data_IF_266197195323
#
_entry.id   IF_266197195323
#
_cell.length_a   1.000
_cell.length_b   1.000
_cell.length_c   1.000
_cell.angle_alpha   90.00
_cell.angle_beta   90.00
_cell.angle_gamma   90.00
#
_symmetry.space_group_name_H-M   'P 1'
#
loop_
_entity.id
_entity.type
_entity.pdbx_description
1 polymer ?
#
# COMPACT_ATOMS: atom_id res chain seq x y z
N UNK A 1 16.87 2.26 -6.49
CA UNK A 1 17.22 0.77 -6.27
C UNK A 1 15.51 0.73 -6.49
N UNK A 2 14.77 -0.15 -7.14
CA UNK A 2 13.68 0.08 -6.86
C UNK A 2 12.84 -0.52 -5.99
N UNK A 3 13.54 -1.28 -4.70
CA UNK A 3 12.88 -2.03 -3.97
C UNK A 3 14.32 -2.71 -3.05
N UNK A 4 14.30 -3.15 -1.87
CA UNK A 4 14.66 -3.76 -0.37
C UNK A 4 14.35 -4.70 -0.52
N UNK A 5 15.70 -6.31 -0.26
CA UNK A 5 15.40 -7.19 -0.03
C UNK A 5 15.21 -7.36 1.57
N UNK A 6 14.30 -8.38 2.28
CA UNK A 6 14.57 -8.80 3.91
C UNK A 6 15.36 -9.66 3.84
N UNK A 7 15.89 -10.16 4.96
CA UNK A 7 16.88 -11.21 5.31
C UNK A 7 15.81 -12.37 5.75
N UNK A 8 16.28 -13.49 4.97
CA UNK A 8 15.83 -14.77 4.67
C UNK A 8 15.84 -15.39 6.51
N UNK A 9 14.38 -15.76 6.82
CA UNK A 9 14.75 -15.97 8.13
C UNK A 9 14.67 -17.54 8.46
N UNK A 10 15.80 -18.58 8.89
CA UNK A 10 15.09 -19.97 9.40
C UNK A 10 14.78 -20.27 10.49
N UNK A 11 13.41 -19.43 10.75
CA UNK A 11 12.78 -19.58 11.71
C UNK A 11 11.26 -20.38 11.70
N UNK A 12 11.05 -21.19 12.69
CA UNK A 12 9.87 -21.78 12.73
C UNK A 12 9.01 -21.41 13.28
N UNK A 13 8.07 -20.11 13.35
CA UNK A 13 7.12 -19.61 14.15
C UNK A 13 6.05 -20.81 14.87
N UNK A 14 6.13 -20.48 16.50
CA UNK A 14 4.73 -21.48 16.68
C UNK A 14 3.45 -20.64 16.95
N UNK A 15 2.79 -21.14 17.02
CA UNK A 15 0.79 -20.10 17.48
C UNK A 15 1.43 -19.64 18.78
N UNK A 16 2.29 -20.38 19.79
CA UNK A 16 2.91 -19.92 21.20
C UNK A 16 3.49 -18.92 21.08
N UNK A 17 4.02 -18.15 20.02
CA UNK A 17 4.84 -17.35 19.64
C UNK A 17 4.24 -16.25 19.57
N UNK A 18 2.72 -16.35 19.22
CA UNK A 18 1.96 -15.01 18.40
C UNK A 18 1.15 -14.42 20.06
N UNK A 19 2.00 -13.22 20.60
CA UNK A 19 0.83 -13.13 21.55
C UNK A 19 0.78 -11.21 21.52
N UNK A 20 -0.03 -10.88 21.87
CA UNK A 20 -0.12 -9.40 22.22
C UNK A 20 0.21 -9.18 23.53
N UNK A 21 0.91 -8.28 23.33
CA UNK A 21 1.36 -6.75 24.24
C UNK A 21 1.16 -5.77 24.36
N UNK A 22 0.31 -5.62 25.60
CA UNK A 22 0.01 -3.81 25.20
C UNK A 22 1.04 -3.08 25.75
N UNK A 23 1.46 -1.66 25.54
CA UNK A 23 1.86 -0.48 26.62
C UNK A 23 1.12 0.35 26.39
N UNK A 24 1.40 1.40 27.52
CA UNK A 24 1.36 2.87 27.80
C UNK A 24 1.70 3.28 26.01
N UNK A 25 1.16 4.62 25.51
CA UNK A 25 1.34 5.26 24.05
C UNK A 25 3.28 6.08 24.78
N UNK A 26 3.62 6.21 25.88
CA UNK A 26 4.75 6.81 26.61
C UNK A 26 5.87 5.67 26.32
N UNK A 27 5.67 4.58 26.74
CA UNK A 27 6.36 3.47 26.49
C UNK A 27 6.57 2.60 25.55
N UNK A 28 6.01 3.27 24.23
CA UNK A 28 6.31 2.47 23.06
C UNK A 28 7.67 2.50 22.72
N UNK A 29 8.28 1.29 21.93
CA UNK A 29 9.56 1.47 21.38
C UNK A 29 9.77 0.92 20.14
N UNK A 30 10.69 2.16 19.78
CA UNK A 30 11.52 2.20 18.45
C UNK A 30 12.48 2.28 18.06
N UNK A 31 12.20 1.69 16.97
CA UNK A 31 14.10 2.03 15.60
C UNK A 31 14.12 3.17 15.30
N UNK A 32 15.12 3.35 15.02
CA UNK A 32 15.23 4.61 14.27
C UNK A 32 14.87 6.01 15.13
N UNK A 33 14.76 6.03 16.48
CA UNK A 33 14.79 7.52 16.94
C UNK A 33 15.31 8.58 16.07
N UNK A 34 16.01 9.06 16.18
CA UNK A 34 16.61 9.99 15.49
C UNK A 34 16.08 10.57 14.12
N UNK A 35 15.95 9.33 13.41
CA UNK A 35 15.44 9.13 11.92
C UNK A 35 13.68 9.96 11.68
N UNK A 36 12.91 9.00 12.96
CA UNK A 36 11.73 9.36 13.25
C UNK A 36 11.22 10.90 13.78
N UNK A 37 11.98 11.54 14.63
CA UNK A 37 11.97 12.40 14.94
C UNK A 37 12.37 13.94 14.34
N UNK A 38 13.34 13.70 13.17
CA UNK A 38 13.00 14.17 11.84
C UNK A 38 12.07 14.28 10.85
N UNK A 39 11.51 13.15 10.61
CA UNK A 39 10.25 12.84 10.11
C UNK A 39 9.23 13.86 10.64
N UNK A 40 9.50 13.53 11.51
CA UNK A 40 7.94 14.08 12.40
C UNK A 40 7.72 15.82 12.26
N UNK A 41 8.90 16.15 12.69
CA UNK A 41 9.55 17.47 12.57
C UNK A 41 8.96 18.31 11.11
N UNK A 42 9.28 17.41 9.89
CA UNK A 42 9.60 18.09 8.80
C UNK A 42 7.76 17.91 7.87
N UNK A 43 7.36 17.04 8.77
CA UNK A 43 5.88 16.43 8.75
C UNK A 43 5.06 17.80 9.31
N UNK A 44 5.72 17.84 10.77
CA UNK A 44 4.82 19.08 10.83
C UNK A 44 4.78 20.41 10.47
N UNK A 45 5.77 21.07 9.73
CA UNK A 45 6.10 21.63 9.04
C UNK A 45 5.12 22.25 8.26
N UNK A 46 4.32 21.03 7.25
CA UNK A 46 3.34 21.23 6.59
C UNK A 46 2.03 21.70 6.81
N UNK A 47 2.02 21.59 7.66
CA UNK A 47 0.28 22.26 8.67
C UNK A 47 0.67 23.86 8.71
N UNK A 48 1.76 24.67 8.79
CA UNK A 48 1.53 25.45 8.69
C UNK A 48 1.27 26.36 7.24
N UNK A 49 1.33 25.52 6.35
CA UNK A 49 1.13 25.83 4.47
C UNK A 49 0.37 24.98 4.08
N UNK A 50 -0.87 24.30 4.68
CA UNK A 50 -1.73 23.21 3.91
C UNK A 50 -1.76 23.51 3.17
N UNK A 51 -2.50 24.68 2.35
CA UNK A 51 -3.38 24.76 1.38
C UNK A 51 -2.49 25.04 0.27
N UNK A 52 -1.15 25.72 0.41
CA UNK A 52 -0.40 25.70 -0.78
C UNK A 52 0.39 24.69 -1.09
N UNK A 53 0.52 23.55 0.18
CA UNK A 53 1.22 22.46 -0.08
C UNK A 53 0.38 21.50 -0.97
N UNK A 54 -0.91 21.37 -0.75
CA UNK A 54 -1.39 20.91 -1.63
C UNK A 54 -1.83 20.94 -2.82
N UNK A 55 -1.55 21.82 -3.51
CA UNK A 55 -1.41 22.69 -5.01
C UNK A 55 0.19 22.13 -5.30
N UNK A 56 0.86 22.72 -4.41
CA UNK A 56 2.49 22.51 -4.92
C UNK A 56 3.10 21.37 -4.82
N UNK A 57 2.20 20.23 -3.81
CA UNK A 57 2.79 18.58 -4.08
C UNK A 57 2.79 17.64 -4.99
N UNK A 58 1.57 18.11 -6.21
CA UNK A 58 1.51 17.62 -7.37
C UNK A 58 2.35 17.93 -8.49
N UNK A 59 3.25 19.59 -8.40
CA UNK A 59 3.89 19.37 -9.19
C UNK A 59 5.19 18.72 -8.77
N UNK A 60 5.93 18.64 -7.34
CA UNK A 60 6.84 17.91 -6.93
C UNK A 60 6.95 16.59 -6.98
N UNK A 61 5.74 16.04 -7.19
CA UNK A 61 5.69 14.35 -7.43
C UNK A 61 6.06 13.99 -8.82
N UNK A 62 6.79 13.44 -8.98
CA UNK A 62 7.44 13.61 -10.05
C UNK A 62 6.88 12.40 -11.16
N UNK A 63 5.71 11.78 -10.13
CA UNK A 63 4.74 10.16 -11.46
C UNK A 63 3.51 10.84 -11.31
N UNK A 64 2.88 12.28 -10.43
CA UNK A 64 1.37 12.69 -10.63
C UNK A 64 0.56 12.47 -11.85
N UNK A 65 1.20 12.77 -12.56
CA UNK A 65 0.52 13.30 -13.98
C UNK A 65 0.20 11.68 -15.02
N UNK A 66 0.58 10.74 -14.07
CA UNK A 66 0.09 9.10 -15.10
C UNK A 66 -1.15 9.54 -14.82
N UNK A 67 -1.92 9.84 -13.68
CA UNK A 67 -3.43 10.00 -13.74
C UNK A 67 -4.09 11.06 -13.47
N UNK A 68 -3.11 12.00 -12.48
CA UNK A 68 -3.80 13.54 -12.46
C UNK A 68 -3.99 14.58 -13.99
N UNK A 69 -4.83 15.01 -14.04
CA UNK A 69 -4.81 15.99 -15.78
C UNK A 69 -3.50 17.04 -15.49
N UNK A 70 -2.70 17.39 -16.43
CA UNK A 70 -1.76 18.14 -16.72
C UNK A 70 -2.31 19.38 -16.14
N UNK A 71 -1.78 20.43 -15.86
CA UNK A 71 -2.62 22.08 -16.21
C UNK A 71 -1.85 22.64 -17.37
N UNK A 72 -3.08 23.21 -18.03
CA UNK A 72 -2.90 23.64 -19.07
C UNK A 72 -3.12 22.81 -20.50
N UNK A 73 -3.09 21.30 -19.81
CA UNK A 73 -3.31 20.38 -20.55
C UNK A 73 -4.91 19.43 -20.03
N UNK A 74 -5.98 19.06 -20.67
CA UNK A 74 -7.26 18.64 -20.82
C UNK A 74 -7.17 17.18 -20.44
N UNK A 75 -5.63 16.67 -20.20
CA UNK A 75 -5.57 15.17 -20.36
C UNK A 75 -4.41 14.77 -19.12
N UNK A 76 -4.68 13.84 -18.52
CA UNK A 76 -3.46 13.15 -18.16
C UNK A 76 -2.17 12.31 -18.99
N UNK A 77 -1.65 11.64 -18.75
CA UNK A 77 -0.49 10.69 -19.52
C UNK A 77 -0.60 9.53 -19.61
N UNK A 78 -1.82 8.57 -18.46
CA UNK A 78 -2.29 7.60 -19.22
C UNK A 78 -3.39 7.75 -20.09
N UNK A 79 -3.82 7.14 -21.34
CA UNK A 79 -5.13 7.12 -21.38
C UNK A 79 -6.10 6.07 -20.73
N UNK A 80 -5.35 5.36 -19.76
CA UNK A 80 -6.23 4.31 -18.93
C UNK A 80 -7.05 5.52 -17.65
N UNK A 81 -8.22 5.16 -17.47
CA UNK A 81 -9.19 5.83 -16.87
C UNK A 81 -9.93 4.89 -15.62
N UNK A 82 -9.00 4.03 -14.75
CA UNK A 82 -8.93 3.44 -13.75
C UNK A 82 -9.99 4.05 -12.35
N UNK A 83 -10.46 3.08 -12.03
CA UNK A 83 -11.91 3.57 -10.80
C UNK A 83 -10.72 4.57 -9.74
N UNK A 84 -9.55 4.33 -9.52
CA UNK A 84 -8.60 4.62 -8.42
C UNK A 84 -7.16 4.49 -8.91
N UNK A 85 -6.19 5.50 -8.41
CA UNK A 85 -4.81 5.59 -8.57
C UNK A 85 -4.14 4.45 -8.26
N UNK A 86 -5.19 3.67 -7.29
CA UNK A 86 -4.32 2.16 -6.71
C UNK A 86 -3.57 1.29 -7.67
N UNK A 87 -4.84 1.43 -8.97
CA UNK A 87 -4.57 0.59 -10.31
C UNK A 87 -2.92 0.79 -10.65
N UNK A 88 -2.62 1.59 -10.79
CA UNK A 88 -1.05 2.07 -11.04
C UNK A 88 -0.10 1.45 -10.35
N UNK A 89 -0.33 1.42 -8.96
CA UNK A 89 0.76 0.53 -8.01
C UNK A 89 0.86 -0.56 -8.32
N UNK A 90 -0.70 -1.32 -8.49
CA UNK A 90 -0.24 -2.75 -8.53
C UNK A 90 0.53 -2.66 -10.13
N UNK A 91 0.04 -2.74 -10.79
CA UNK A 91 0.90 -2.48 -12.40
C UNK A 91 2.11 -2.37 -12.36
N UNK A 92 2.85 -1.44 -11.63
CA UNK A 92 4.00 -1.11 -11.11
C UNK A 92 4.47 -2.12 -10.28
N UNK A 93 4.13 -2.77 -9.52
CA UNK A 93 4.38 -3.96 -8.25
C UNK A 93 4.51 -5.74 -8.91
N UNK A 94 3.57 -5.91 -10.01
CA UNK A 94 3.45 -6.42 -10.66
C UNK A 94 4.65 -6.67 -12.09
N UNK A 95 4.84 -5.70 -12.49
CA UNK A 95 6.18 -5.85 -13.52
C UNK A 95 7.20 -5.95 -12.85
N UNK A 96 7.77 -5.11 -11.73
CA UNK A 96 8.95 -4.70 -11.11
C UNK A 96 9.50 -6.20 -10.57
N UNK A 97 8.34 -7.16 -9.97
CA UNK A 97 8.60 -8.35 -9.52
C UNK A 97 8.28 -9.47 -10.96
N UNK A 98 7.89 -9.45 -12.12
CA UNK A 98 7.24 -10.45 -12.99
C UNK A 98 6.38 -11.27 -12.15
N UNK A 99 5.64 -11.09 -11.60
CA UNK A 99 4.76 -11.81 -10.74
C UNK A 99 3.82 -12.74 -11.77
N UNK A 100 3.39 -12.26 -12.58
CA UNK A 100 2.44 -13.08 -13.96
C UNK A 100 3.45 -14.52 -14.23
N UNK A 101 4.51 -14.04 -14.45
CA UNK A 101 5.64 -14.96 -15.37
C UNK A 101 5.29 -16.54 -14.48
N UNK A 102 4.47 -16.62 -13.34
CA UNK A 102 4.16 -17.87 -12.24
C UNK A 102 3.13 -18.17 -12.99
N UNK A 103 2.08 -17.89 -13.15
CA UNK A 103 0.76 -17.61 -13.85
C UNK A 103 0.36 -18.23 -15.35
N UNK A 104 1.15 -17.53 -16.52
CA UNK A 104 0.92 -17.86 -17.60
C UNK A 104 0.05 -18.73 -18.29
N UNK A 105 0.20 -19.45 -17.80
CA UNK A 105 -0.77 -20.72 -18.20
C UNK A 105 -1.56 -21.42 -17.42
N UNK A 106 -2.03 -21.03 -16.59
CA UNK A 106 -2.89 -21.07 -15.25
C UNK A 106 -3.97 -19.98 -14.94
N UNK A 107 -5.15 -20.88 -14.43
CA UNK A 107 -6.29 -19.87 -13.92
C UNK A 107 -6.10 -19.65 -12.55
N UNK A 108 -6.46 -18.71 -11.82
CA UNK A 108 -5.94 -18.05 -11.19
C UNK A 108 -7.53 -17.59 -9.48
N UNK A 109 -7.43 -17.63 -8.74
CA UNK A 109 -7.93 -17.28 -7.65
C UNK A 109 -6.91 -16.54 -7.15
N UNK A 110 -7.70 -15.36 -6.46
CA UNK A 110 -7.31 -14.03 -6.21
C UNK A 110 -7.94 -12.99 -4.90
N UNK A 111 -7.54 -12.55 -3.90
CA UNK A 111 -8.60 -12.35 -2.69
C UNK A 111 -7.94 -10.63 -2.27
N UNK A 112 -9.08 -9.90 -2.48
CA UNK A 112 -8.60 -8.74 -2.53
C UNK A 112 -9.13 -7.50 -1.15
N UNK A 113 -8.09 -7.42 -0.38
CA UNK A 113 -8.77 -7.35 1.48
C UNK A 113 -8.34 -5.64 1.40
N UNK A 114 -10.04 -5.08 2.17
CA UNK A 114 -10.00 -3.68 2.38
C UNK A 114 -9.51 -2.35 1.00
N UNK A 115 -10.26 -3.43 -0.18
CA UNK A 115 -9.51 -2.44 -1.60
C UNK A 115 -10.61 -1.92 -2.05
N UNK A 116 -11.76 -1.66 -1.43
CA UNK A 116 -12.68 -0.33 -2.00
C UNK A 116 -12.28 0.83 -2.36
N UNK A 117 -12.18 1.61 -3.69
CA UNK A 117 -13.42 1.06 -4.25
C UNK A 117 -13.20 -0.38 -5.89
N UNK A 118 -12.11 -1.05 -5.51
CA UNK A 118 -11.19 -2.15 -6.30
C UNK A 118 -10.42 -1.97 -7.30
N UNK A 119 -9.57 -0.74 -7.32
CA UNK A 119 -8.38 -0.21 -8.23
C UNK A 119 -7.48 -1.34 -8.45
N UNK A 120 -6.88 -2.14 -7.32
CA UNK A 120 -5.85 -3.19 -7.40
C UNK A 120 -6.51 -4.09 -8.26
N UNK A 121 -8.40 -4.93 -7.97
CA UNK A 121 -8.38 -6.07 -8.90
C UNK A 121 -8.73 -5.43 -9.66
N UNK A 122 -9.19 -4.24 -10.84
CA UNK A 122 -9.38 -3.80 -11.73
C UNK A 122 -7.90 -3.74 -12.28
N UNK A 123 -6.81 -3.57 -11.60
CA UNK A 123 -5.61 -3.84 -12.36
C UNK A 123 -4.75 -5.17 -12.58
N UNK A 124 -5.22 -6.21 -11.65
CA UNK A 124 -5.06 -7.78 -12.11
C UNK A 124 -6.23 -7.85 -13.43
N UNK A 125 -7.44 -7.86 -13.54
CA UNK A 125 -7.88 -7.88 -14.34
C UNK A 125 -7.94 -7.58 -15.43
N UNK A 126 -6.81 -6.65 -15.71
CA UNK A 126 -6.36 -5.81 -16.58
C UNK A 126 -5.40 -6.69 -17.24
N UNK A 127 -4.32 -6.94 -16.49
CA UNK A 127 -2.78 -7.23 -16.06
C UNK A 127 -3.20 -8.84 -17.21
N UNK A 128 -4.04 -9.68 -16.49
CA UNK A 128 -4.64 -10.88 -16.98
C UNK A 128 -5.11 -11.44 -18.27
N UNK A 129 -6.10 -10.15 -18.03
CA UNK A 129 -7.38 -10.77 -19.43
C UNK A 129 -7.44 -11.57 -19.59
N UNK A 130 -7.93 -12.50 -18.31
CA UNK A 130 -8.29 -13.80 -18.53
C UNK A 130 -9.95 -13.90 -17.28
N UNK A 131 -10.75 -14.32 -18.56
CA UNK A 131 -12.28 -14.22 -17.76
C UNK A 131 -12.37 -15.54 -16.97
N UNK A 132 -11.35 -16.99 -17.08
CA UNK A 132 -11.83 -18.01 -16.12
C UNK A 132 -11.12 -17.90 -15.23
N UNK A 133 -10.08 -16.94 -14.59
CA UNK A 133 -9.92 -16.19 -13.27
C UNK A 133 -11.18 -15.79 -12.59
N UNK A 134 -10.90 -16.28 -11.41
CA UNK A 134 -11.44 -15.44 -10.23
C UNK A 134 -11.20 -14.57 -9.13
N UNK A 135 -11.71 -13.11 -9.08
CA UNK A 135 -11.14 -12.36 -8.00
C UNK A 135 -12.26 -12.14 -7.34
N UNK A 136 -11.89 -12.20 -5.83
CA UNK A 136 -12.79 -11.57 -4.51
C UNK A 136 -12.21 -10.61 -4.02
N UNK A 137 -13.42 -9.90 -4.57
CA UNK A 137 -13.09 -8.56 -3.03
C UNK A 137 -14.00 -8.30 -2.05
N UNK A 138 -13.34 -7.93 -0.84
CA UNK A 138 -13.80 -8.04 0.50
C UNK A 138 -13.15 -6.50 1.04
N UNK A 139 -14.42 -5.17 1.55
CA UNK A 139 -14.25 -4.12 2.11
C UNK A 139 -15.37 -3.51 2.64
N UNK A 140 -14.81 -2.83 4.23
CA UNK A 140 -15.73 -2.41 4.84
C UNK A 140 -17.14 -1.92 4.58
N UNK A 141 -18.19 -2.13 4.37
CA UNK A 141 -19.25 -1.37 3.50
C UNK A 141 -20.14 -0.71 5.33
N UNK A 142 -19.99 0.38 4.89
CA UNK A 142 -20.30 1.86 5.91
C UNK A 142 -21.04 2.97 5.07
N UNK A 143 -22.82 2.58 5.14
CA UNK A 143 -23.63 3.44 4.60
C UNK A 143 -23.89 4.51 4.97
N UNK A 144 -23.22 4.81 6.09
CA UNK A 144 -23.30 6.15 7.40
C UNK A 144 -21.85 7.03 6.87
N UNK A 145 -21.42 6.42 6.65
CA UNK A 145 -19.45 7.21 6.74
C UNK A 145 -19.45 7.12 4.63
N UNK A 146 -19.87 7.94 4.77
CA UNK A 146 -19.24 8.13 2.54
C UNK A 146 -17.75 8.43 2.45
N UNK A 147 -17.16 8.98 3.84
CA UNK A 147 -15.61 8.51 3.51
C UNK A 147 -15.04 7.61 3.43
N UNK A 148 -15.57 6.68 3.48
CA UNK A 148 -15.10 5.38 3.65
C UNK A 148 -15.40 4.36 2.54
N UNK A 149 -14.71 4.81 1.13
CA UNK A 149 -14.86 3.83 -0.29
C UNK A 149 -15.34 2.67 0.07
N UNK A 150 -16.47 2.64 -0.47
CA UNK A 150 -16.99 1.17 -0.93
C UNK A 150 -17.07 0.63 -2.41
N UNK A 151 -18.17 -0.33 -2.96
CA UNK A 151 -17.56 -0.22 -4.21
C UNK A 151 -18.75 0.32 -5.41
N UNK A 152 -19.04 1.50 -4.37
CA UNK A 152 -20.02 2.38 -5.50
C UNK A 152 -19.78 2.47 -6.93
N UNK A 153 -18.59 3.19 -6.52
CA UNK A 153 -17.65 3.59 -7.57
C UNK A 153 -17.35 2.56 -8.86
N UNK A 154 -17.46 0.92 -8.68
CA UNK A 154 -17.12 -0.05 -9.20
C UNK A 154 -18.10 -0.67 -9.70
N UNK A 155 -19.52 0.19 -10.52
CA UNK A 155 -20.70 -0.87 -10.59
C UNK A 155 -20.16 -1.69 -12.03
N UNK A 156 -19.91 -0.11 -12.92
CA UNK A 156 -19.42 -0.39 -14.55
C UNK A 156 -18.38 -1.20 -14.41
N UNK A 157 -17.23 -1.18 -13.42
CA UNK A 157 -16.32 -2.51 -13.53
C UNK A 157 -16.57 -4.07 -13.28
N UNK A 158 -18.03 -3.71 -12.31
CA UNK A 158 -18.85 -5.47 -11.80
C UNK A 158 -19.03 -6.30 -12.74
N UNK A 159 -20.26 -5.20 -13.46
CA UNK A 159 -20.96 -5.52 -14.33
C UNK A 159 -20.17 -5.89 -15.91
N UNK A 160 -18.72 -4.90 -15.91
CA UNK A 160 -18.37 -5.74 -17.33
C UNK A 160 -17.55 -7.09 -17.08
N UNK A 161 -17.46 -7.57 -15.15
CA UNK A 161 -16.32 -8.66 -14.98
C UNK A 161 -17.47 -9.42 -14.69
N UNK A 162 -17.80 -10.36 -14.91
CA UNK A 162 -18.69 -11.23 -13.72
C UNK A 162 -18.00 -12.59 -13.26
N UNK A 163 -16.23 -12.50 -13.43
CA UNK A 163 -15.82 -13.23 -12.70
C UNK A 163 -14.95 -12.25 -11.50
N UNK A 164 -15.34 -11.74 -11.14
CA UNK A 164 -15.42 -10.30 -9.90
C UNK A 164 -16.30 -10.77 -8.88
N UNK A 165 -16.08 -11.20 -7.81
CA UNK A 165 -17.02 -11.42 -6.29
C UNK A 165 -16.80 -10.34 -5.95
N UNK A 166 -17.71 -10.23 -5.00
CA UNK A 166 -17.54 -9.40 -4.18
C UNK A 166 -18.30 -10.73 -2.52
N UNK A 167 -16.97 -10.65 -1.61
CA UNK A 167 -17.35 -11.37 -0.40
C UNK A 167 -17.47 -10.14 0.85
N UNK A 168 -18.73 -10.65 1.95
CA UNK A 168 -19.10 -9.49 3.15
C UNK A 168 -18.61 -10.53 4.10
N UNK A 169 -18.64 -11.20 4.18
CA UNK A 169 -18.19 -12.31 5.53
C UNK A 169 -19.64 -12.36 6.08
N UNK A 170 -19.31 -13.28 7.29
CA UNK A 170 -20.25 -13.85 8.03
C UNK A 170 -21.59 -12.76 8.66
N UNK A 171 -21.06 -11.27 8.90
CA UNK A 171 -21.91 -10.06 9.58
C UNK A 171 -22.38 -9.26 8.30
N UNK A 172 -22.05 -9.67 6.71
CA UNK A 172 -22.12 -8.76 6.16
C UNK A 172 -21.70 -7.42 5.66
N UNK A 173 -21.25 -7.07 6.66
CA UNK A 173 -20.20 -5.64 6.34
C UNK A 173 -19.32 -5.66 5.83
N UNK A 174 -18.45 -6.74 5.57
CA UNK A 174 -17.05 -6.74 5.29
C UNK A 174 -15.75 -6.57 6.04
N UNK A 175 -16.08 -6.08 7.51
CA UNK A 175 -15.57 -5.85 8.72
C UNK A 175 -14.47 -6.71 8.65
N UNK A 176 -13.20 -6.31 8.69
CA UNK A 176 -11.66 -7.32 8.66
C UNK A 176 -11.25 -7.44 10.39
N UNK A 177 -12.22 -6.58 11.37
CA UNK A 177 -11.61 -6.84 12.74
C UNK A 177 -12.46 -8.19 13.16
N UNK A 178 -13.72 -7.80 12.63
CA UNK A 178 -15.14 -9.24 13.23
C UNK A 178 -14.26 -10.49 13.27
N UNK A 179 -14.14 -11.71 14.30
CA UNK A 179 -13.82 -12.65 14.57
C UNK A 179 -14.39 -13.31 13.43
N UNK A 180 -15.78 -13.46 13.51
CA UNK A 180 -16.80 -14.36 12.52
C UNK A 180 -16.28 -14.07 11.51
N UNK A 181 -16.44 -12.96 10.95
CA UNK A 181 -15.88 -13.04 9.67
C UNK A 181 -14.58 -13.33 8.98
N UNK A 182 -13.43 -13.81 10.40
CA UNK A 182 -12.15 -14.49 9.58
C UNK A 182 -12.59 -15.67 9.91
N UNK A 183 -13.59 -16.14 10.90
CA UNK A 183 -14.19 -17.80 10.86
C UNK A 183 -14.77 -18.02 9.35
N UNK A 184 -15.13 -17.18 9.07
CA UNK A 184 -16.49 -17.12 7.63
C UNK A 184 -15.26 -17.63 6.28
N UNK A 185 -14.08 -16.60 6.41
CA UNK A 185 -13.12 -16.62 5.18
C UNK A 185 -12.38 -18.17 5.70
N UNK A 186 -12.04 -18.82 6.70
CA UNK A 186 -11.27 -19.89 7.21
C UNK A 186 -12.13 -20.89 6.23
N UNK A 187 -13.30 -20.95 6.72
CA UNK A 187 -14.17 -21.98 6.82
C UNK A 187 -14.22 -22.42 5.13
N UNK A 188 -14.68 -21.37 4.05
CA UNK A 188 -14.85 -21.12 2.77
C UNK A 188 -13.85 -21.05 1.66
N UNK A 189 -12.32 -20.21 1.91
CA UNK A 189 -11.42 -19.99 1.36
C UNK A 189 -10.20 -20.28 1.59
N UNK A 190 -10.22 -21.29 2.72
CA UNK A 190 -8.00 -21.54 3.28
C UNK A 190 -7.74 -22.14 2.35
N UNK A 191 -6.22 -21.62 1.79
CA UNK A 191 -4.97 -22.07 1.56
C UNK A 191 -5.70 -21.96 -0.08
N UNK A 192 -6.61 -21.43 -0.99
CA UNK A 192 -7.04 -21.45 -1.85
C UNK A 192 -6.81 -20.01 -2.72
N UNK A 193 -6.10 -18.91 -2.57
CA UNK A 193 -5.79 -18.11 -2.97
C UNK A 193 -4.02 -18.25 -3.62
N UNK A 194 -4.19 -17.55 -5.27
CA UNK A 194 -2.52 -17.86 -5.44
C UNK A 194 -2.04 -16.49 -5.37
N UNK A 195 -3.07 -15.54 -4.90
CA UNK A 195 -2.47 -14.09 -5.05
C UNK A 195 -3.43 -13.63 -4.03
N UNK A 196 -3.28 -12.69 -2.64
CA UNK A 196 -3.58 -11.83 -1.66
C UNK A 196 -2.89 -10.63 -2.11
N UNK A 197 -3.54 -9.58 -1.58
CA UNK A 197 -3.79 -8.26 -1.58
C UNK A 197 -4.01 -7.51 -0.77
N UNK A 198 -3.91 -6.60 0.02
CA UNK A 198 -3.88 -5.84 1.12
C UNK A 198 -3.79 -4.00 0.77
N UNK A 199 -4.53 -3.43 0.45
CA UNK A 199 -4.10 -1.65 -0.18
C UNK A 199 -5.50 -0.91 1.03
N UNK A 200 -5.64 -1.47 1.64
CA UNK A 200 -6.66 -0.86 3.15
C UNK A 200 -5.47 0.41 3.79
N UNK A 201 -6.68 1.27 3.94
CA UNK A 201 -5.78 2.68 4.88
C UNK A 201 -6.69 3.47 5.15
N UNK A 202 -6.82 3.98 5.94
CA UNK A 202 -7.62 5.30 6.53
C UNK A 202 -7.47 6.35 5.90
N UNK A 203 -8.21 7.48 6.19
CA UNK A 203 -8.38 9.19 5.85
C UNK A 203 -6.87 9.72 6.88
N UNK A 204 -5.95 9.66 7.04
CA UNK A 204 -4.54 10.40 7.84
C UNK A 204 -4.80 12.06 7.70
N UNK A 205 -5.38 12.42 7.63
CA UNK A 205 -4.94 13.81 7.01
C UNK A 205 -5.24 14.77 7.99
N UNK A 206 -5.82 13.95 9.02
CA UNK A 206 -5.77 15.00 11.05
C UNK A 206 -4.31 14.75 11.40
N UNK A 207 -3.51 13.25 11.33
CA UNK A 207 -2.03 13.48 11.80
C UNK A 207 -1.75 12.70 11.61
N UNK A 208 -0.82 12.58 10.04
CA UNK A 208 0.01 11.94 9.49
C UNK A 208 1.19 10.93 10.48
N UNK A 209 1.41 11.67 11.77
CA UNK A 209 2.66 11.19 12.42
C UNK A 209 1.68 9.71 13.57
N UNK A 210 0.33 9.50 13.80
CA UNK A 210 -0.24 8.66 14.38
C UNK A 210 -0.76 7.85 13.20
N UNK A 211 -0.02 7.91 12.08
CA UNK A 211 -0.70 6.68 10.77
C UNK A 211 0.17 5.35 11.20
N UNK A 212 1.41 5.41 11.50
CA UNK A 212 1.68 3.58 12.13
C UNK A 212 0.59 2.95 13.06
N UNK A 213 0.56 3.52 14.05
CA UNK A 213 -0.31 3.50 15.04
C UNK A 213 -2.21 2.80 14.88
N UNK A 214 -2.34 3.92 13.78
CA UNK A 214 -3.74 3.58 13.29
C UNK A 214 -3.98 2.92 12.65
N UNK A 215 -3.34 2.55 11.53
CA UNK A 215 -3.17 1.70 10.70
C UNK A 215 -2.43 0.07 11.15
N UNK A 216 -1.97 0.06 12.31
CA UNK A 216 -1.19 -1.33 13.00
C UNK A 216 -2.17 -2.35 12.77
N UNK A 217 -3.87 -2.00 13.25
CA UNK A 217 -4.40 -2.66 13.54
C UNK A 217 -5.16 -3.44 12.08
N UNK A 218 -5.62 -2.67 11.11
CA UNK A 218 -5.65 -3.00 9.78
C UNK A 218 -4.63 -3.81 9.12
N UNK A 219 -3.56 -3.43 9.77
CA UNK A 219 -2.13 -4.01 8.92
C UNK A 219 -2.57 -5.52 9.30
N UNK A 220 -2.42 -5.82 11.02
CA UNK A 220 -2.54 -7.54 11.36
C UNK A 220 -3.49 -7.88 10.60
N UNK A 221 -4.79 -7.38 10.60
CA UNK A 221 -6.15 -8.29 10.03
C UNK A 221 -5.67 -8.65 8.79
N UNK A 222 -4.97 -7.89 7.81
CA UNK A 222 -4.78 -8.14 6.81
C UNK A 222 -3.78 -9.23 6.80
N UNK A 223 -2.95 -9.27 7.19
CA UNK A 223 -1.66 -10.33 7.32
C UNK A 223 -2.37 -11.70 7.91
N UNK A 224 -3.05 -11.82 8.99
CA UNK A 224 -3.68 -13.05 9.63
C UNK A 224 -5.06 -13.49 8.66
N UNK A 225 -5.59 -12.37 7.72
CA UNK A 225 -6.32 -13.25 6.57
C UNK A 225 -5.90 -13.72 5.36
N UNK A 226 -4.65 -12.87 4.87
CA UNK A 226 -3.85 -13.56 4.31
C UNK A 226 -3.26 -14.91 4.74
N UNK A 227 -3.04 -14.94 5.69
CA UNK A 227 -1.92 -16.16 6.21
C UNK A 227 -2.94 -17.36 5.81
N UNK A 228 -4.64 -16.92 6.42
CA UNK A 228 -5.28 -17.73 5.96
C UNK A 228 -6.20 -18.77 4.39
N UNK A 229 -5.85 -17.45 3.61
CA UNK A 229 -6.58 -17.67 2.30
C UNK A 229 -5.42 -18.40 1.43
N UNK A 230 -3.94 -17.84 1.72
CA UNK A 230 -2.95 -18.38 0.69
C UNK A 230 -2.60 -19.52 0.73
N UNK A 231 -2.91 -19.98 -0.40
CA UNK A 231 -2.41 -20.92 -1.40
C UNK A 231 -0.69 -21.30 -1.18
N UNK A 232 0.09 -22.55 -1.07
CA UNK A 232 1.42 -22.86 -1.30
C UNK A 232 1.95 -22.22 -2.21
N UNK A 233 3.19 -21.37 -2.10
CA UNK A 233 3.82 -20.83 -3.27
C UNK A 233 3.28 -19.58 -3.72
N UNK A 234 1.97 -19.28 -3.38
CA UNK A 234 1.08 -17.61 -3.09
C UNK A 234 2.01 -16.38 -3.24
N UNK A 235 1.58 -15.37 -3.39
CA UNK A 235 1.64 -14.35 -3.64
C UNK A 235 0.97 -13.35 -2.79
N UNK A 236 1.46 -12.60 -1.23
CA UNK A 236 0.87 -11.54 -0.76
C UNK A 236 1.15 -10.08 -0.97
N UNK A 237 0.49 -9.14 -1.44
CA UNK A 237 1.49 -7.73 -1.52
C UNK A 237 0.48 -7.12 -0.11
N UNK A 238 0.75 -6.55 0.62
CA UNK A 238 0.55 -5.51 1.70
C UNK A 238 0.80 -4.01 1.79
N UNK A 239 -0.40 -3.25 1.60
CA UNK A 239 0.05 -1.57 1.85
C UNK A 239 0.83 -1.44 3.55
N UNK A 240 1.66 -0.74 3.39
CA UNK A 240 2.60 -0.39 5.32
C UNK A 240 2.51 1.07 4.93
N UNK A 241 2.58 1.84 6.16
CA UNK A 241 3.08 2.97 6.35
C UNK A 241 4.78 3.09 6.98
N UNK A 242 5.06 4.07 7.85
CA UNK A 242 6.19 3.71 8.80
C UNK A 242 6.10 2.48 9.90
N UNK A 243 7.12 2.20 9.75
CA UNK A 243 7.80 0.66 10.77
C UNK A 243 9.07 0.99 11.42
N UNK A 244 8.59 1.87 12.54
CA UNK A 244 9.65 2.35 13.26
C UNK A 244 9.11 2.01 14.51
N UNK A 245 8.26 1.23 14.86
CA UNK A 245 7.62 0.49 16.44
C UNK A 245 8.27 -0.93 16.39
N UNK A 246 8.26 -1.25 17.61
CA UNK A 246 9.11 -2.83 17.54
C UNK A 246 7.17 -3.96 16.96
N UNK A 247 6.44 -3.18 17.22
CA UNK A 247 4.86 -3.74 16.99
C UNK A 247 4.82 -3.79 15.05
N UNK A 248 5.54 -2.75 14.71
CA UNK A 248 5.24 -2.86 12.87
C UNK A 248 7.00 -4.18 12.52
N UNK A 249 7.72 -4.49 13.48
CA UNK A 249 8.47 -5.40 13.25
C UNK A 249 8.20 -6.71 13.12
N UNK A 250 7.24 -6.99 14.03
CA UNK A 250 7.20 -8.09 14.84
C UNK A 250 5.88 -8.71 13.45
N UNK A 251 5.48 -7.92 12.52
CA UNK A 251 4.28 -7.81 11.87
C UNK A 251 4.93 -8.57 10.49
N UNK A 252 6.31 -7.43 10.00
CA UNK A 252 7.54 -7.97 9.00
C UNK A 252 7.83 -9.31 9.71
N UNK A 253 8.86 -9.79 10.65
CA UNK A 253 9.15 -11.00 10.71
C UNK A 253 8.28 -11.98 10.89
N UNK A 254 6.79 -11.94 11.06
CA UNK A 254 5.88 -12.55 10.75
C UNK A 254 5.53 -13.34 9.49
N UNK A 255 5.42 -12.43 8.60
CA UNK A 255 5.61 -12.51 6.90
C UNK A 255 6.88 -13.41 6.64
N UNK A 256 7.86 -12.41 6.89
CA UNK A 256 8.99 -13.62 6.92
C UNK A 256 9.23 -15.17 7.44
N UNK A 257 8.61 -14.99 8.21
CA UNK A 257 8.39 -16.61 8.47
C UNK A 257 7.59 -17.36 8.02
N UNK A 258 6.78 -16.47 7.16
CA UNK A 258 5.36 -17.47 6.09
C UNK A 258 6.04 -17.39 5.04
N UNK A 259 6.60 -16.48 4.40
CA UNK A 259 6.99 -16.53 2.98
C UNK A 259 8.28 -16.53 2.87
N UNK A 260 8.98 -17.33 1.69
CA UNK A 260 10.53 -17.43 1.58
C UNK A 260 11.14 -16.58 0.99
N UNK A 261 10.58 -15.19 0.43
CA UNK A 261 11.36 -14.41 0.25
C UNK A 261 10.18 -13.09 0.45
N UNK A 262 10.92 -11.63 0.63
CA UNK A 262 10.11 -10.76 1.36
C UNK A 262 10.59 -9.41 1.11
N UNK A 263 10.53 -8.49 0.37
CA UNK A 263 10.96 -7.51 -0.33
C UNK A 263 9.66 -6.06 0.17
N UNK A 264 10.52 -4.71 0.33
CA UNK A 264 10.24 -3.87 0.68
C UNK A 264 10.14 -2.76 -0.88
N UNK A 265 9.12 -2.40 -0.79
CA UNK A 265 8.89 -1.50 -2.04
C UNK A 265 8.12 -0.32 -1.99
N UNK A 266 8.70 0.62 -2.38
CA UNK A 266 7.87 2.34 -2.95
C UNK A 266 7.90 2.23 -4.11
N UNK A 267 6.61 2.00 -4.92
CA UNK A 267 6.40 2.07 -6.23
C UNK A 267 6.26 3.53 -6.47
N UNK A 268 6.99 4.24 -7.46
CA UNK A 268 6.72 5.54 -8.13
C UNK A 268 5.72 6.38 -8.65
N UNK A 269 4.64 5.49 -8.58
CA UNK A 269 2.79 5.59 -8.39
C UNK A 269 2.84 6.25 -7.28
N UNK A 270 3.10 6.06 -5.97
CA UNK A 270 3.29 6.35 -4.37
C UNK A 270 3.32 7.52 -4.32
N UNK A 271 2.92 8.73 -4.06
CA UNK A 271 3.81 9.97 -3.71
C UNK A 271 4.72 9.93 -2.67
N UNK A 272 5.74 10.16 -3.46
CA UNK A 272 6.94 10.45 -1.97
C UNK A 272 7.59 10.90 -1.35
N UNK A 273 5.85 12.02 -1.06
CA UNK A 273 6.25 12.99 0.26
C UNK A 273 5.48 11.67 1.70
N UNK A 274 4.61 10.83 1.11
CA UNK A 274 3.88 10.02 2.22
C UNK A 274 4.86 9.05 2.84
N UNK A 275 4.28 8.20 3.45
CA UNK A 275 5.19 7.09 4.28
C UNK A 275 4.38 5.54 3.58
N UNK A 276 3.10 5.40 2.76
CA UNK A 276 3.15 4.98 1.86
C UNK A 276 4.10 4.03 0.84
N UNK A 277 3.82 2.51 1.65
CA UNK A 277 4.93 1.32 0.92
C UNK A 277 4.51 0.14 0.92
N UNK A 278 4.86 -0.68 -0.12
CA UNK A 278 4.31 -2.15 0.05
C UNK A 278 5.39 -2.89 0.19
N UNK A 279 4.90 -3.95 1.48
CA UNK A 279 5.63 -5.41 1.42
C UNK A 279 5.05 -6.35 0.43
N UNK A 280 6.20 -7.00 -0.28
CA UNK A 280 6.07 -8.29 -1.43
C UNK A 280 6.12 -9.27 -1.08
N UNK A 281 5.75 -10.32 -0.75
CA UNK A 281 5.77 -11.68 -0.21
C UNK A 281 5.30 -12.65 -0.97
N UNK A 282 6.41 -13.74 -1.29
CA UNK A 282 6.45 -14.44 -2.34
C UNK A 282 6.83 -15.95 -1.60
N UNK A 283 6.44 -17.17 -2.36
CA UNK A 283 6.92 -18.30 -2.11
C UNK A 283 5.94 -18.69 -0.94
N UNK A 284 4.93 -18.38 -0.57
CA UNK A 284 3.93 -19.13 1.17
C UNK A 284 4.30 -20.05 0.91
N UNK A 285 5.02 -20.49 1.76
CA UNK A 285 5.89 -21.56 2.95
C UNK A 285 4.47 -23.22 3.34
N UNK A 286 3.61 -22.84 3.40
CA UNK A 286 2.49 -23.63 4.46
C UNK A 286 1.68 -24.32 3.04
N UNK A 287 1.26 -25.87 3.86
CA UNK A 287 0.42 -26.37 2.64
C UNK A 287 -1.07 -25.61 3.57
N UNK A 288 -1.08 -25.64 5.41
CA UNK A 288 -2.14 -25.53 6.01
C UNK A 288 -1.36 -24.73 6.94
N UNK A 289 -2.09 -23.61 7.43
CA UNK A 289 -1.87 -22.53 8.87
C UNK A 289 -3.21 -23.00 9.51
N UNK A 290 -3.92 -23.77 9.46
CA UNK A 290 -5.31 -24.25 10.56
C UNK A 290 -4.59 -24.25 11.92
N UNK A 291 -3.40 -25.10 12.47
CA UNK A 291 -2.22 -24.48 13.32
C UNK A 291 -2.53 -23.45 14.04
N UNK A 292 -2.78 -22.46 13.77
CA UNK A 292 -2.16 -20.99 13.81
C UNK A 292 -3.57 -20.23 14.05
N UNK A 293 -4.47 -20.73 13.93
CA UNK A 293 -5.73 -20.05 14.04
C UNK A 293 -6.66 -19.82 14.97
N UNK A 294 -6.93 -20.44 15.92
CA UNK A 294 -6.85 -20.14 17.20
C UNK A 294 -6.18 -18.93 17.95
N UNK A 295 -4.89 -18.90 17.63
CA UNK A 295 -4.26 -17.93 18.23
C UNK A 295 -4.45 -16.37 17.12
N UNK A 296 -4.82 -16.50 15.80
CA UNK A 296 -5.27 -15.59 14.95
C UNK A 296 -6.52 -14.90 15.94
N UNK A 297 -7.60 -15.68 15.55
CA UNK A 297 -8.51 -15.59 16.09
C UNK A 297 -8.36 -14.66 17.86
N UNK A 298 -8.06 -15.22 18.66
CA UNK A 298 -7.62 -14.58 20.03
C UNK A 298 -7.23 -13.28 19.82
N UNK A 299 -6.18 -13.11 19.39
CA UNK A 299 -5.25 -11.62 19.03
C UNK A 299 -6.32 -11.01 18.32
N UNK A 300 -6.99 -11.32 17.58
CA UNK A 300 -7.75 -9.87 16.68
C UNK A 300 -9.15 -9.95 17.46
N UNK A 301 -9.54 -10.85 18.35
CA UNK A 301 -10.94 -10.59 19.36
C UNK A 301 -10.31 -9.48 20.59
N UNK A 302 -8.96 -9.75 20.66
CA UNK A 302 -8.21 -8.98 21.86
C UNK A 302 -8.03 -7.41 21.63
N UNK A 303 -7.67 -7.31 20.49
CA UNK A 303 -6.99 -6.06 20.07
C UNK A 303 -9.02 -5.06 19.39
N UNK A 304 -10.19 -5.99 19.37
CA UNK A 304 -11.30 -5.30 19.40
C UNK A 304 -12.29 -4.76 20.88
N UNK A 305 -11.39 -5.55 21.47
CA UNK A 305 -11.71 -5.39 23.12
C UNK A 305 -11.11 -3.89 23.94
N UNK A 306 -9.84 -3.90 23.53
CA UNK A 306 -8.86 -2.63 23.76
C UNK A 306 -9.49 -1.70 23.14
N UNK A 307 -9.44 -0.20 24.64
CA UNK A 307 -9.22 0.78 23.84
C UNK A 307 -7.68 1.43 23.62
N UNK A 308 -7.80 1.58 22.74
CA UNK A 308 -6.62 2.12 21.51
C UNK A 308 -6.45 3.50 21.90
N UNK A 309 -7.22 4.06 22.00
CA UNK A 309 -6.90 5.93 22.09
C UNK A 309 -5.83 6.00 23.24
N UNK A 310 -5.76 5.27 24.19
CA UNK A 310 -4.52 5.57 25.11
C UNK A 310 -3.24 4.13 25.46
N UNK A 311 -3.96 3.23 24.86
CA UNK A 311 -3.18 1.93 24.62
C UNK A 311 -2.63 1.89 23.29
N UNK A 312 -1.25 1.04 23.32
CA UNK A 312 -1.02 0.91 22.51
C UNK A 312 0.04 -0.61 22.02
N UNK A 313 -0.49 -1.44 20.71
CA UNK A 313 0.34 -2.49 20.87
C UNK A 313 1.75 -2.19 20.65
N UNK A 314 2.59 -3.04 21.79
CA UNK A 314 3.82 -3.00 21.57
C UNK A 314 4.30 -3.95 21.03
N UNK A 315 3.86 -5.38 21.25
CA UNK A 315 4.33 -6.48 20.33
C UNK A 315 3.73 -7.37 19.86
N UNK A 316 3.67 -7.89 18.92
CA UNK A 316 2.79 -9.15 18.21
C UNK A 316 3.39 -10.47 18.42
N UNK A 317 4.59 -10.54 18.70
CA UNK A 317 5.13 -11.90 19.26
C UNK A 317 6.28 -11.40 20.84
N UNK A 318 6.18 -13.18 20.98
CA UNK A 318 6.85 -12.79 22.25
C UNK A 318 8.22 -13.39 22.30
N UNK A 319 8.97 -13.35 21.02
CA UNK A 319 10.28 -13.63 20.94
C UNK A 319 10.86 -12.27 20.70
N UNK A 320 12.49 -12.61 20.99
CA UNK A 320 13.80 -11.93 20.29
C UNK A 320 13.56 -11.91 18.70
N UNK A 321 13.98 -10.73 18.07
CA UNK A 321 13.71 -10.71 16.92
C UNK A 321 15.71 -10.61 17.01
N UNK A 322 15.99 -11.30 15.50
CA UNK A 322 17.60 -11.14 15.49
C UNK A 322 17.90 -9.65 15.16
N UNK A 323 19.30 -9.68 15.76
CA UNK A 323 19.46 -8.04 15.82
C UNK A 323 19.95 -7.46 14.28
N UNK A 324 20.63 -8.57 13.15
CA UNK A 324 20.87 -8.06 11.93
C UNK A 324 19.58 -7.78 11.20
N UNK A 325 18.40 -8.39 11.40
CA UNK A 325 16.70 -8.50 10.74
C UNK A 325 16.36 -6.98 11.21
N UNK A 326 16.90 -6.41 12.31
CA UNK A 326 16.00 -5.06 12.70
C UNK A 326 16.95 -4.19 12.02
N UNK A 327 18.23 -4.65 11.94
CA UNK A 327 19.60 -3.41 11.51
C UNK A 327 18.90 -3.28 9.90
N UNK A 328 18.42 -4.25 8.79
CA UNK A 328 18.21 -4.44 7.42
C UNK A 328 16.86 -3.70 7.65
N UNK A 329 16.14 -3.69 8.71
CA UNK A 329 14.88 -2.81 8.49
C UNK A 329 15.12 -1.28 8.91
N UNK A 330 16.18 -1.09 9.87
CA UNK A 330 16.82 0.02 10.05
C UNK A 330 17.45 0.81 8.89
N UNK A 331 18.18 0.30 7.77
CA UNK A 331 18.40 0.95 6.85
C UNK A 331 17.36 1.62 6.16
N UNK A 332 16.75 0.51 5.72
CA UNK A 332 15.81 0.53 5.19
C UNK A 332 14.26 1.84 5.21
N UNK A 333 14.25 1.87 6.19
CA UNK A 333 13.81 2.97 7.34
C UNK A 333 14.46 4.34 6.79
N UNK A 334 15.69 4.65 7.41
CA UNK A 334 16.60 5.56 7.22
C UNK A 334 16.72 5.99 5.40
N UNK A 335 16.97 5.15 4.40
CA UNK A 335 17.06 5.33 3.03
C UNK A 335 15.31 5.95 2.93
N UNK A 336 14.30 5.53 2.86
CA UNK A 336 13.34 5.81 2.31
C UNK A 336 12.16 7.09 3.15
N UNK A 337 12.71 7.48 4.37
CA UNK A 337 12.97 8.53 5.52
C UNK A 337 13.67 9.49 4.75
N UNK A 338 14.65 9.68 4.01
CA UNK A 338 15.68 10.46 3.68
C UNK A 338 14.97 11.08 2.30
N UNK A 339 14.36 9.91 1.20
CA UNK A 339 13.83 10.25 0.27
C UNK A 339 12.68 11.30 0.52
N UNK A 340 11.82 11.01 1.04
CA UNK A 340 10.50 11.82 2.09
C UNK A 340 11.10 12.87 2.74
N UNK A 341 11.65 13.16 3.25
CA UNK A 341 12.49 14.52 3.89
C UNK A 341 12.83 15.46 2.28
N UNK A 342 13.55 14.66 1.53
CA UNK A 342 14.15 15.51 0.68
C UNK A 342 12.39 15.75 -0.30
N UNK A 343 12.00 15.20 -0.56
CA UNK A 343 10.63 15.77 -1.34
C UNK A 343 9.70 16.68 -0.56
N UNK A 344 9.74 16.11 0.61
CA UNK A 344 9.45 17.07 1.28
C UNK A 344 9.57 18.78 1.63
N UNK A 345 10.51 18.87 1.88
CA UNK A 345 11.54 19.55 1.92
C UNK A 345 12.05 20.74 0.40
N UNK A 346 11.92 19.97 -0.43
CA UNK A 346 11.56 20.36 -2.02
C UNK A 346 10.37 21.41 -2.09
N UNK A 347 9.29 20.76 -1.55
CA UNK A 347 8.08 21.65 -1.75
C UNK A 347 7.49 22.72 -0.61
N UNK A 348 8.50 22.33 0.43
CA UNK A 348 8.23 24.01 1.64
C UNK A 348 9.09 25.06 1.03
N UNK A 349 10.41 24.78 0.13
CA UNK A 349 10.94 25.78 -0.21
C UNK A 349 10.13 26.24 -1.76
N UNK A 350 9.45 25.45 -2.56
CA UNK A 350 8.65 26.49 -3.47
C UNK A 350 7.34 27.25 -2.97
N UNK A 351 6.85 26.59 -1.52
CA UNK A 351 5.84 27.02 -0.73
C UNK A 351 6.34 28.80 -0.39
N UNK A 352 7.61 28.88 -0.04
CA UNK A 352 8.30 30.08 0.45
C UNK A 352 9.24 31.18 -0.32
N UNK A 353 9.37 30.12 -1.98
CA UNK A 353 9.95 31.28 -2.66
C UNK A 353 8.67 31.72 -3.58
N UNK A 354 8.32 32.47 -3.68
CA UNK A 354 7.15 33.00 -4.89
C UNK A 354 7.58 33.69 -5.95
N UNK A 355 8.74 34.07 -6.07
CA UNK A 355 9.42 35.32 -7.14
C UNK A 355 9.57 34.69 -8.32
N UNK A 356 10.34 33.29 -8.25
CA UNK A 356 10.76 32.35 -9.36
C UNK A 356 9.68 31.20 -9.48
N UNK A 357 8.24 31.16 -9.40
CA UNK A 357 7.38 30.10 -9.70
C UNK A 357 7.32 29.75 -10.95
N UNK A 358 6.84 30.80 -12.02
CA UNK A 358 6.63 29.98 -13.22
C UNK A 358 7.49 29.62 -13.74
N UNK A 359 8.99 30.14 -13.86
CA UNK A 359 9.73 29.57 -14.56
C UNK A 359 10.14 27.87 -14.60
N UNK A 360 10.45 27.60 -12.64
CA UNK A 360 10.35 26.74 -12.17
C UNK A 360 9.49 25.47 -12.20
N UNK A 361 7.84 26.04 -12.54
CA UNK A 361 6.92 25.14 -12.66
C UNK A 361 7.13 24.15 -14.33
N UNK A 362 7.09 25.56 -15.21
CA UNK A 362 7.07 25.15 -16.63
C UNK A 362 8.39 23.42 -16.58
N UNK A 363 9.69 23.94 -16.19
CA UNK A 363 10.71 23.10 -15.91
C UNK A 363 10.21 21.91 -15.25
N UNK A 364 10.08 21.87 -14.19
CA UNK A 364 9.46 20.97 -13.44
C UNK A 364 8.13 19.94 -14.07
N UNK A 365 7.13 20.52 -14.96
CA UNK A 365 6.30 19.73 -15.25
C UNK A 365 6.97 19.14 -16.74
N UNK A 366 7.66 19.69 -17.61
CA UNK A 366 7.68 19.46 -18.77
C UNK A 366 8.71 17.96 -18.10
N UNK A 367 9.41 17.35 -17.38
CA UNK A 367 10.50 16.70 -16.29
C UNK A 367 9.27 15.91 -15.86
N UNK A 368 8.48 16.13 -15.87
CA UNK A 368 7.40 15.35 -14.78
C UNK A 368 6.49 14.31 -15.87
N UNK A 369 5.99 15.28 -17.24
CA UNK A 369 5.31 14.82 -18.21
C UNK A 369 6.11 13.29 -18.53
N UNK A 370 7.70 13.80 -19.27
CA UNK A 370 8.75 12.99 -19.53
C UNK A 370 9.18 11.09 -18.60
N UNK A 371 8.97 11.75 -17.30
CA UNK A 371 9.23 10.46 -16.20
C UNK A 371 7.60 9.51 -16.22
N UNK A 372 6.65 10.54 -16.25
CA UNK A 372 5.46 9.42 -16.73
C UNK A 372 5.41 8.86 -17.63
N UNK A 373 5.67 9.34 -19.25
CA UNK A 373 5.54 8.82 -20.10
C UNK A 373 6.52 7.46 -20.26
N UNK A 374 7.61 7.58 -19.61
CA UNK A 374 8.94 6.75 -19.56
C UNK A 374 8.54 5.52 -18.42
N UNK A 375 7.70 6.12 -17.30
CA UNK A 375 6.97 5.44 -16.68
C UNK A 375 6.06 4.22 -17.12
N UNK A 376 4.92 4.80 -17.85
CA UNK A 376 3.88 4.21 -18.92
C UNK A 376 4.28 3.00 -20.00
N UNK A 377 5.42 3.48 -20.69
CA UNK A 377 6.16 2.65 -21.53
C UNK A 377 6.97 1.60 -21.03
N UNK A 378 7.58 1.76 -19.99
CA UNK A 378 7.98 0.58 -19.16
C UNK A 378 7.23 -0.54 -18.38
N UNK A 379 5.60 -0.34 -18.14
CA UNK A 379 4.58 -0.69 -17.53
C UNK A 379 3.54 -1.39 -18.80
N UNK A 380 3.92 -0.95 -20.05
CA UNK A 380 2.96 -1.24 -21.18
C UNK A 380 1.55 -0.42 -20.93
N UNK A 381 1.52 0.46 -20.35
CA UNK A 381 0.48 1.30 -20.14
C UNK A 381 0.48 2.44 -21.29
N UNK A 382 -0.98 2.75 -22.17
CA UNK A 382 -1.02 3.61 -23.26
C UNK A 382 -0.99 4.67 -22.86
N UNK A 383 -0.12 5.52 -23.54
CA UNK A 383 -0.32 7.09 -23.09
C UNK A 383 -0.71 8.28 -23.90
N UNK A 384 -0.83 9.21 -23.56
CA UNK A 384 -0.49 10.68 -24.52
C UNK A 384 0.31 11.43 -25.25
N UNK A 385 0.31 11.44 -26.24
CA UNK A 385 1.52 12.45 -26.31
C UNK A 385 1.26 13.72 -26.15
N UNK A 386 2.51 14.27 -25.21
CA UNK A 386 2.25 15.77 -25.24
C UNK A 386 3.63 16.21 -26.28
N UNK A 387 3.27 17.64 -27.48
CA UNK A 387 4.16 17.77 -27.75
C UNK A 387 3.89 19.19 -27.13
N UNK A 388 5.89 19.49 -27.10
CA UNK A 388 6.07 20.80 -26.77
C UNK A 388 5.67 21.89 -27.73
N UNK A 389 4.73 22.26 -27.38
CA UNK A 389 4.84 23.63 -28.88
C UNK A 389 6.03 24.31 -28.56
N UNK A 390 6.86 24.43 -29.61
CA UNK A 390 8.16 25.08 -29.84
C UNK A 390 6.96 26.47 -29.93
N UNK A 391 7.18 27.09 -29.41
CA UNK A 391 7.02 28.43 -28.93
C UNK A 391 6.88 29.44 -30.39
N UNK A 392 8.14 28.87 -31.58
CA UNK A 392 8.41 29.48 -32.71
C UNK A 392 7.62 29.24 -33.73
N UNK A 393 6.72 28.41 -33.37
CA UNK A 393 6.00 27.76 -34.44
C UNK A 393 4.56 28.50 -34.78
N UNK A 394 4.16 29.13 -33.49
CA UNK A 394 2.92 29.88 -33.91
C UNK A 394 3.06 31.40 -34.42
N UNK A 395 4.29 31.45 -34.52
CA UNK A 395 4.63 33.45 -35.56
C UNK A 395 3.99 33.13 -37.26
N UNK A 396 3.80 31.95 -37.13
CA UNK A 396 3.88 32.08 -38.98
C UNK A 396 2.42 31.67 -39.65
N UNK A 397 1.55 32.10 -39.34
CA UNK A 397 0.34 32.16 -40.11
C UNK A 397 -0.72 33.90 -39.58
N UNK A 398 0.02 34.26 -40.20
CA UNK A 398 -0.68 36.20 -40.72
C UNK A 398 -2.01 35.55 -41.65
#
# INVERSE_FOLDING_TARGET
>A
MNYFILDNINFKLKPENITLKFCNDADINYINLSTKKFIEIIKGKINNCSEEWDNLKKLTNEYEYIHTNIPQYKNCVSKIKPISRAFFKLIEIFNTFNILDNFKNKNIKTFHLAEGPGGFIEAITYLRFNKSDIYYGMTLIDEQNKSIPGWKKADDFLKKNQNVFIEYGADKTGNLYNPDNLKFIMTNYKNSMEIVTGDGGFDFSIDYNKQEKMALQLVYAQIIYALVLQKKGGFFILKLFDTFTYSSIDLLFMLSCFYKKIHIIKPNTSRSANSEKYVVCSDFKYDDTSYFFNEFLSTLAMLNNIDLNNTSVNRFLNIDINFKYITTIREINAILSQQQMKNINKTLKLVENTDRKKEKYTSHQSKNIQKCIQWCVKNSIPYNKFNKSNIFLNKNNN
#
